data_IF_411536859020
#
_entry.id   IF_411536859020
#
_cell.length_a   1.000
_cell.length_b   1.000
_cell.length_c   1.000
_cell.angle_alpha   90.00
_cell.angle_beta   90.00
_cell.angle_gamma   90.00
#
_symmetry.space_group_name_H-M   'P 1'
#
loop_
_entity.id
_entity.type
_entity.pdbx_description
1 polymer ?
#
# COMPACT_ATOMS: atom_id res chain seq x y z
N UNK A 1 -60.25 -8.37 12.15
CA UNK A 1 -59.39 -7.17 11.87
C UNK A 1 -58.14 -7.03 12.67
N UNK A 2 -57.94 -7.33 13.81
CA UNK A 2 -56.98 -6.60 14.82
C UNK A 2 -56.35 -7.59 14.66
N UNK A 3 -56.08 -9.10 14.51
CA UNK A 3 -55.62 -10.03 14.96
C UNK A 3 -54.96 -10.21 13.08
N UNK A 4 -55.45 -9.90 12.32
CA UNK A 4 -55.14 -9.59 10.39
C UNK A 4 -53.93 -8.08 10.68
N UNK A 5 -54.70 -7.25 11.26
CA UNK A 5 -52.95 -6.39 11.68
C UNK A 5 -52.20 -6.34 11.73
N UNK A 6 -52.61 -6.95 13.17
CA UNK A 6 -51.30 -7.83 13.88
C UNK A 6 -50.03 -8.44 13.00
N UNK A 7 -50.58 -9.43 12.42
CA UNK A 7 -49.97 -10.40 11.45
C UNK A 7 -49.28 -9.56 10.59
N UNK A 8 -49.67 -8.46 9.59
CA UNK A 8 -49.32 -7.53 8.81
C UNK A 8 -48.15 -6.73 9.25
N UNK A 9 -48.75 -6.33 10.56
CA UNK A 9 -47.42 -5.61 11.21
C UNK A 9 -46.09 -6.22 12.03
N UNK A 10 -46.49 -7.76 12.10
CA UNK A 10 -45.11 -8.65 12.47
C UNK A 10 -44.69 -8.75 11.23
N UNK A 11 -44.89 -9.02 9.84
CA UNK A 11 -44.21 -9.18 8.47
C UNK A 11 -43.47 -8.28 7.93
N UNK A 12 -43.90 -6.81 8.40
CA UNK A 12 -43.68 -6.12 8.04
C UNK A 12 -42.36 -5.98 8.64
N UNK A 13 -42.03 -6.07 10.13
CA UNK A 13 -41.01 -5.73 10.50
C UNK A 13 -40.12 -6.46 10.61
N UNK A 14 -40.23 -7.88 10.15
CA UNK A 14 -39.64 -8.65 9.96
C UNK A 14 -38.43 -8.70 9.08
N UNK A 15 -38.69 -8.16 7.57
CA UNK A 15 -38.81 -7.75 6.04
C UNK A 15 -37.48 -6.56 6.88
N UNK A 16 -37.62 -5.93 7.49
CA UNK A 16 -36.64 -4.11 7.91
C UNK A 16 -35.22 -4.50 8.37
N UNK A 17 -35.15 -6.06 8.63
CA UNK A 17 -33.80 -6.65 9.13
C UNK A 17 -32.83 -6.94 8.29
N UNK A 18 -33.30 -6.96 6.89
CA UNK A 18 -32.16 -7.63 6.04
C UNK A 18 -31.39 -6.54 5.56
N UNK A 19 -30.44 -5.77 6.53
CA UNK A 19 -29.20 -4.64 6.15
C UNK A 19 -27.78 -6.32 6.19
N UNK A 20 -27.41 -6.49 4.51
CA UNK A 20 -26.32 -7.29 4.47
C UNK A 20 -25.43 -5.95 4.93
N UNK A 21 -24.84 -6.02 5.84
CA UNK A 21 -23.76 -5.44 6.69
C UNK A 21 -22.94 -6.24 6.11
N UNK A 22 -21.83 -5.95 4.69
CA UNK A 22 -20.69 -6.01 3.92
C UNK A 22 -20.18 -5.64 4.87
N UNK A 23 -19.15 -6.05 5.95
CA UNK A 23 -17.80 -6.02 5.95
C UNK A 23 -16.61 -5.52 4.74
N UNK A 24 -16.54 -4.21 4.46
CA UNK A 24 -15.40 -3.65 4.02
C UNK A 24 -14.37 -4.17 4.55
N UNK A 25 -13.72 -4.93 3.75
CA UNK A 25 -12.27 -5.70 4.10
C UNK A 25 -11.65 -4.04 3.29
N UNK A 26 -10.98 -3.61 4.62
CA UNK A 26 -9.65 -2.34 4.65
C UNK A 26 -8.74 -3.18 4.17
N UNK A 27 -8.77 -3.77 2.47
CA UNK A 27 -7.18 -4.74 1.60
C UNK A 27 -6.51 -3.30 1.89
N UNK A 28 -5.62 -3.61 2.87
CA UNK A 28 -4.22 -2.65 3.17
C UNK A 28 -3.28 -3.26 1.89
N UNK A 29 -3.57 -3.05 0.38
CA UNK A 29 -2.69 -2.66 -0.56
C UNK A 29 -1.72 -1.80 0.03
N UNK A 30 -0.46 -2.03 0.80
CA UNK A 30 0.65 -2.40 1.57
C UNK A 30 1.49 -1.00 0.63
N UNK A 31 1.17 -0.02 0.14
CA UNK A 31 1.50 0.95 -0.90
C UNK A 31 2.84 0.73 -0.44
N UNK A 32 3.36 0.19 -1.98
CA UNK A 32 4.83 0.47 -2.12
C UNK A 32 5.80 1.51 -2.36
N UNK A 33 6.68 1.78 -1.71
CA UNK A 33 7.33 3.31 -2.05
C UNK A 33 8.83 2.55 -3.01
N UNK A 34 9.20 4.01 -3.45
CA UNK A 34 10.11 3.76 -4.39
C UNK A 34 11.59 4.70 -3.31
N UNK A 35 12.32 4.34 -3.62
CA UNK A 35 13.70 4.93 -2.96
C UNK A 35 15.08 5.34 -4.53
N UNK A 36 15.11 6.69 -4.75
CA UNK A 36 15.43 7.33 -6.27
C UNK A 36 16.87 8.21 -5.68
N UNK A 37 17.74 8.42 -5.96
CA UNK A 37 18.80 9.38 -5.61
C UNK A 37 19.59 9.20 -6.92
N UNK A 38 20.49 10.39 -7.26
CA UNK A 38 21.50 10.76 -7.51
C UNK A 38 22.94 10.63 -7.06
N UNK A 39 23.90 10.04 -7.28
CA UNK A 39 25.49 9.78 -6.52
C UNK A 39 25.68 10.72 -7.19
N UNK A 40 26.82 11.71 -6.53
CA UNK A 40 27.88 12.65 -6.76
C UNK A 40 28.75 13.16 -6.00
N UNK A 41 29.85 12.87 -6.84
CA UNK A 41 31.27 13.18 -5.91
C UNK A 41 31.43 14.77 -4.87
N UNK A 42 32.31 15.05 -3.89
CA UNK A 42 32.13 16.50 -3.53
C UNK A 42 32.44 17.59 -4.33
N UNK A 43 32.67 17.50 -5.27
CA UNK A 43 32.71 18.48 -6.51
C UNK A 43 31.63 18.24 -7.65
N UNK A 44 30.36 17.57 -7.17
CA UNK A 44 28.84 17.52 -8.00
C UNK A 44 29.63 16.66 -8.99
N UNK A 45 30.35 16.28 -9.72
CA UNK A 45 30.62 15.44 -10.61
C UNK A 45 29.38 14.07 -10.38
N UNK A 46 29.12 13.47 -11.54
CA UNK A 46 28.01 11.97 -11.53
C UNK A 46 29.20 11.41 -11.61
N UNK A 47 28.73 10.55 -10.58
CA UNK A 47 29.29 8.92 -10.33
C UNK A 47 28.28 7.83 -10.82
N UNK A 48 28.34 7.53 -11.49
CA UNK A 48 28.01 6.23 -12.46
C UNK A 48 28.97 4.81 -11.86
N UNK A 49 28.03 3.55 -11.61
CA UNK A 49 28.91 2.78 -11.37
C UNK A 49 28.96 2.10 -9.41
N UNK A 50 28.50 3.69 -9.20
CA UNK A 50 28.51 3.30 -7.89
C UNK A 50 27.45 2.07 -7.54
N UNK A 51 28.03 1.15 -6.62
CA UNK A 51 27.03 0.37 -5.52
C UNK A 51 26.53 1.03 -4.16
N UNK A 52 25.16 0.57 -4.20
CA UNK A 52 24.25 1.17 -2.97
C UNK A 52 23.98 -0.18 -2.83
N UNK A 53 23.47 -0.72 -1.72
CA UNK A 53 23.17 -1.84 -1.03
C UNK A 53 22.64 -1.84 0.68
N UNK A 54 20.93 -2.05 0.48
CA UNK A 54 19.95 -1.85 1.53
C UNK A 54 20.04 -3.44 2.47
N UNK A 55 20.76 -3.35 3.67
CA UNK A 55 21.45 -4.85 4.65
C UNK A 55 20.08 -5.38 4.65
N UNK A 56 19.23 -5.02 5.42
CA UNK A 56 17.94 -5.54 5.28
C UNK A 56 17.66 -6.41 4.53
N UNK A 57 17.48 -6.34 3.02
CA UNK A 57 17.03 -6.70 1.88
C UNK A 57 17.93 -7.56 1.25
N UNK A 58 19.28 -7.44 1.77
CA UNK A 58 19.82 -7.99 0.95
C UNK A 58 20.46 -7.57 -0.39
N UNK A 59 19.54 -6.46 -0.78
CA UNK A 59 20.16 -6.06 -2.20
C UNK A 59 20.55 -5.08 -2.72
N UNK A 60 21.17 -5.37 -3.69
CA UNK A 60 22.17 -4.06 -4.61
C UNK A 60 21.79 -3.62 -5.44
N UNK A 61 22.02 -2.26 -5.64
CA UNK A 61 21.75 -1.49 -7.08
C UNK A 61 22.95 -1.23 -7.82
N UNK A 62 23.37 -0.43 -8.94
CA UNK A 62 24.49 0.30 -9.51
C UNK A 62 23.72 1.35 -10.05
N UNK A 63 24.39 2.62 -9.47
CA UNK A 63 24.30 3.89 -10.57
C UNK A 63 24.70 3.51 -12.33
N UNK A 64 23.64 4.63 -12.66
CA UNK A 64 23.32 4.54 -14.25
C UNK A 64 24.40 5.52 -14.37
N UNK A 65 24.48 5.54 -15.91
CA UNK A 65 25.23 6.87 -16.40
C UNK A 65 25.42 8.52 -16.10
N UNK A 66 24.24 8.61 -15.79
CA UNK A 66 23.99 10.28 -15.15
C UNK A 66 23.90 9.54 -13.35
N UNK A 67 24.34 8.96 -13.03
CA UNK A 67 24.59 8.63 -11.80
C UNK A 67 22.86 8.44 -10.70
N UNK A 68 22.37 8.06 -11.49
CA UNK A 68 20.96 7.86 -10.67
C UNK A 68 20.64 6.27 -10.56
N UNK A 69 19.92 6.20 -9.36
CA UNK A 69 19.71 4.24 -8.65
C UNK A 69 18.17 4.28 -8.38
N UNK A 70 18.06 3.43 -8.38
CA UNK A 70 16.44 3.14 -7.93
C UNK A 70 16.44 1.58 -7.20
N UNK A 71 15.66 1.92 -6.21
CA UNK A 71 15.25 0.81 -5.16
C UNK A 71 13.56 0.84 -5.37
N UNK A 72 12.90 -0.15 -6.16
CA UNK A 72 11.40 0.17 -6.60
C UNK A 72 10.56 -0.90 -5.78
N UNK A 73 9.32 -0.83 -5.58
CA UNK A 73 8.19 -1.98 -4.79
C UNK A 73 8.86 -2.65 -3.58
N UNK A 74 9.59 -1.42 -2.49
CA UNK A 74 9.84 -1.63 -1.30
C UNK A 74 8.43 -1.44 -0.34
N UNK A 75 8.45 -2.18 0.60
CA UNK A 75 7.15 -1.78 1.75
C UNK A 75 7.61 -1.07 2.59
N UNK A 76 6.71 -0.26 3.17
CA UNK A 76 6.82 0.26 4.02
C UNK A 76 7.73 0.48 5.45
N UNK A 77 8.76 0.97 5.62
CA UNK A 77 9.88 1.10 6.35
C UNK A 77 11.17 1.76 6.54
N UNK A 78 11.84 1.21 7.45
CA UNK A 78 13.24 1.84 7.56
C UNK A 78 14.12 1.13 6.84
N UNK A 79 15.06 1.69 5.82
CA UNK A 79 16.20 0.71 5.00
C UNK A 79 17.65 1.92 5.77
N UNK A 80 18.42 0.89 5.50
CA UNK A 80 19.92 1.14 5.82
C UNK A 80 20.95 0.68 4.90
#
# INVERSE_FOLDING_TARGET
MKRFLRLVSLTLLIMSTSGNTFAEEKVNVARQGTIRGRIVDTSKQILPGASIYIEKLHTGVTSDVNGYYTFANLTPGTYT
#
